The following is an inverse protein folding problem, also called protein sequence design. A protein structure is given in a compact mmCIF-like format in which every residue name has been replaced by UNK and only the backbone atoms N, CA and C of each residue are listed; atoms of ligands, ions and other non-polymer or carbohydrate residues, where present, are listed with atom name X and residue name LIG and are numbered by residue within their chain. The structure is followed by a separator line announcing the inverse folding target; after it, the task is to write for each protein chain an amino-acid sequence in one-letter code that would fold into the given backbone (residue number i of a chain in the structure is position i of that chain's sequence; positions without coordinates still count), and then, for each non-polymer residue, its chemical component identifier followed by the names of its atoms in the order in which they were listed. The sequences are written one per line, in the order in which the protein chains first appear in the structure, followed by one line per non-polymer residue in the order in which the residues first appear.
data_IF_204853965795
#
_entry.id   IF_204853965795
#
_cell.length_a   1.000
_cell.length_b   1.000
_cell.length_c   1.000
_cell.angle_alpha   90.00
_cell.angle_beta   90.00
_cell.angle_gamma   90.00
#
_symmetry.space_group_name_H-M   'P 1'
#
loop_
_entity.id
_entity.type
_entity.pdbx_description
1 polymer ?
#
# COMPACT_ATOMS: atom_id res chain seq x y z
N UNK A 1 68.77 39.76 -1.34
CA UNK A 1 67.65 40.45 -1.96
C UNK A 1 66.73 39.28 -2.04
N UNK A 2 66.04 39.02 -0.51
CA UNK A 2 64.68 37.88 -0.71
C UNK A 2 63.81 38.28 -1.17
N UNK A 3 63.50 36.98 -2.10
CA UNK A 3 62.12 36.61 -2.40
C UNK A 3 60.77 37.25 -2.33
N UNK A 4 59.57 37.00 -3.05
CA UNK A 4 58.71 37.28 -3.39
C UNK A 4 58.46 35.81 -4.08
N UNK A 5 57.94 34.94 -3.16
CA UNK A 5 57.01 33.88 -3.29
C UNK A 5 55.40 34.05 -3.63
N UNK A 6 54.67 34.25 -4.58
CA UNK A 6 53.57 33.96 -5.18
C UNK A 6 52.76 33.01 -4.96
N UNK A 7 52.02 32.84 -3.76
CA UNK A 7 50.89 31.65 -3.33
C UNK A 7 49.87 32.13 -3.87
N UNK A 8 49.54 31.38 -5.17
CA UNK A 8 48.02 31.07 -5.43
C UNK A 8 47.16 30.49 -4.52
N UNK A 9 47.51 31.02 -3.27
CA UNK A 9 46.05 30.32 -2.34
C UNK A 9 45.08 30.72 -3.10
N UNK A 10 44.07 29.74 -3.35
CA UNK A 10 42.89 29.88 -4.22
C UNK A 10 42.21 28.40 -3.94
N UNK A 11 41.34 28.01 -2.65
CA UNK A 11 40.42 27.14 -2.38
C UNK A 11 40.48 25.83 -2.47
N UNK A 12 41.17 24.85 -2.48
CA UNK A 12 40.57 23.46 -2.72
C UNK A 12 39.46 23.71 -1.49
N UNK A 13 37.92 23.70 -2.77
CA UNK A 13 36.60 22.96 -2.21
C UNK A 13 37.01 21.75 -1.92
N UNK A 14 36.74 21.27 -0.36
CA UNK A 14 36.45 20.08 0.35
C UNK A 14 34.92 20.46 -0.13
N UNK A 15 34.41 19.71 -1.37
CA UNK A 15 33.12 19.30 -1.13
C UNK A 15 33.01 18.03 -0.39
N UNK A 16 32.90 18.23 0.70
CA UNK A 16 32.80 17.01 1.86
C UNK A 16 31.24 16.47 1.67
N UNK A 17 30.83 15.77 1.40
CA UNK A 17 29.31 15.08 0.96
C UNK A 17 28.25 15.40 2.16
N UNK A 18 27.54 15.90 1.49
CA UNK A 18 26.49 16.42 2.92
C UNK A 18 25.89 15.47 3.29
N UNK A 19 25.72 15.46 4.70
CA UNK A 19 25.08 14.10 5.35
C UNK A 19 23.28 14.57 5.29
N UNK A 20 23.11 15.69 4.61
CA UNK A 20 21.65 16.18 5.21
C UNK A 20 20.70 15.48 3.86
N UNK A 21 20.84 15.25 2.79
CA UNK A 21 20.74 14.23 1.68
C UNK A 21 20.17 12.71 2.23
N UNK A 22 21.27 12.38 2.72
CA UNK A 22 21.40 10.82 2.94
C UNK A 22 20.32 10.80 4.28
N UNK A 23 20.47 11.60 5.08
CA UNK A 23 19.65 11.41 6.37
C UNK A 23 17.71 11.73 6.11
N UNK A 24 17.80 13.02 4.75
CA UNK A 24 16.63 12.45 4.53
C UNK A 24 15.97 11.62 3.53
N UNK A 25 16.63 11.01 3.04
CA UNK A 25 16.18 9.85 2.25
C UNK A 25 16.25 8.52 3.25
N UNK A 26 16.53 8.32 3.91
CA UNK A 26 16.61 7.33 5.22
C UNK A 26 15.27 7.88 6.14
N UNK A 27 14.56 8.84 6.08
CA UNK A 27 13.74 9.21 7.07
C UNK A 27 12.67 8.99 5.76
N UNK A 28 12.74 9.70 4.91
CA UNK A 28 11.71 8.58 3.41
C UNK A 28 11.45 7.09 3.43
N UNK A 29 12.06 6.68 3.61
CA UNK A 29 12.54 5.29 3.14
C UNK A 29 11.50 4.16 4.48
N UNK A 30 12.01 4.92 5.56
CA UNK A 30 11.76 4.53 7.20
C UNK A 30 9.90 4.73 7.09
N UNK A 31 9.49 5.96 6.38
CA UNK A 31 7.94 6.16 6.09
C UNK A 31 7.13 5.54 5.53
N UNK A 32 7.86 4.88 4.28
CA UNK A 32 7.51 3.87 3.61
C UNK A 32 7.10 2.51 3.76
N UNK A 33 8.42 2.17 4.50
CA UNK A 33 8.39 1.01 5.05
C UNK A 33 7.29 0.46 5.98
N UNK A 34 6.73 1.30 6.73
CA UNK A 34 6.00 1.87 7.91
C UNK A 34 4.46 1.67 7.33
N UNK A 35 4.76 2.46 6.29
CA UNK A 35 3.23 2.50 5.49
C UNK A 35 2.92 1.85 4.95
N UNK A 36 3.75 0.95 4.08
CA UNK A 36 3.92 -0.28 3.28
C UNK A 36 3.29 -1.59 4.32
N UNK A 37 3.64 -1.58 5.39
CA UNK A 37 3.50 -2.96 6.67
C UNK A 37 2.49 -2.32 7.14
N UNK A 38 1.94 -1.36 7.31
CA UNK A 38 0.87 -1.12 7.97
C UNK A 38 -0.51 -1.64 7.09
N UNK A 39 -0.70 -0.70 5.64
CA UNK A 39 -1.67 -1.28 4.81
C UNK A 39 -1.22 -2.46 4.30
N UNK A 40 0.24 -3.22 4.65
CA UNK A 40 -0.06 -5.22 4.16
C UNK A 40 -0.74 -5.65 5.05
N UNK A 41 -0.79 -5.08 6.87
CA UNK A 41 -1.63 -6.06 7.71
C UNK A 41 -2.80 -5.76 7.61
N UNK A 42 -3.33 -4.71 6.81
CA UNK A 42 -4.54 -4.36 7.11
C UNK A 42 -5.13 -5.51 5.98
N UNK A 43 -4.43 -6.26 4.91
CA UNK A 43 -5.11 -7.10 4.15
C UNK A 43 -5.48 -8.64 4.53
N UNK A 44 -4.77 -9.05 5.81
CA UNK A 44 -4.66 -10.16 6.49
C UNK A 44 -6.36 -10.77 6.77
N UNK A 45 -7.07 -10.22 7.93
CA UNK A 45 -8.32 -10.45 8.18
C UNK A 45 -9.68 -10.04 6.95
N UNK A 46 -9.38 -9.52 5.72
CA UNK A 46 -10.54 -9.24 5.06
C UNK A 46 -10.55 -10.16 4.33
N UNK A 47 -9.92 -11.40 3.45
CA UNK A 47 -9.86 -11.95 2.32
C UNK A 47 -10.56 -12.79 2.98
N UNK A 48 -11.04 -13.40 4.63
CA UNK A 48 -11.70 -14.64 4.43
C UNK A 48 -13.38 -14.13 4.33
N UNK A 49 -13.47 -13.49 4.92
CA UNK A 49 -15.47 -13.61 5.08
C UNK A 49 -15.83 -13.54 3.57
N UNK A 50 -15.52 -12.96 2.93
CA UNK A 50 -15.74 -12.27 1.11
C UNK A 50 -15.68 -13.62 0.70
N UNK A 51 -14.28 -14.51 1.11
CA UNK A 51 -13.92 -15.77 0.24
C UNK A 51 -15.17 -16.66 0.32
N UNK A 52 -15.28 -16.92 1.96
CA UNK A 52 -16.22 -18.23 2.48
C UNK A 52 -17.40 -17.76 1.93
N UNK A 53 -18.24 -16.88 1.63
CA UNK A 53 -19.58 -16.32 1.23
C UNK A 53 -19.54 -17.05 0.02
N UNK A 54 -18.65 -16.52 -0.71
CA UNK A 54 -18.48 -17.28 -2.56
C UNK A 54 -18.69 -18.87 -2.59
N UNK A 55 -17.78 -18.73 -1.55
CA UNK A 55 -17.56 -20.88 -1.68
C UNK A 55 -18.70 -21.47 -0.94
N UNK A 56 -19.94 -21.01 -0.13
CA UNK A 56 -20.91 -21.22 0.32
C UNK A 56 -21.95 -21.45 -0.78
N UNK A 57 -21.90 -20.67 -1.80
CA UNK A 57 -22.85 -20.55 -3.22
C UNK A 57 -22.62 -21.54 -3.78
N UNK A 58 -21.54 -22.70 -3.27
CA UNK A 58 -21.41 -23.68 -4.89
C UNK A 58 -21.74 -24.97 -4.03
N UNK A 59 -22.86 -25.04 -3.35
CA UNK A 59 -22.64 -26.20 -2.35
C UNK A 59 -23.52 -27.45 -3.01
N UNK A 60 -24.83 -27.45 -4.06
CA UNK A 60 -25.46 -28.23 -4.86
C UNK A 60 -25.95 -27.91 -6.03
N UNK A 61 -25.63 -28.76 -7.14
CA UNK A 61 -26.19 -28.83 -8.53
C UNK A 61 -27.86 -28.87 -8.35
N UNK A 62 -28.22 -29.72 -7.28
CA UNK A 62 -29.77 -29.89 -6.76
C UNK A 62 -30.87 -29.02 -7.04
N UNK A 63 -31.44 -29.09 -8.41
CA UNK A 63 -32.68 -27.81 -8.45
C UNK A 63 -33.26 -27.72 -7.23
N UNK A 64 -33.36 -28.27 -6.12
CA UNK A 64 -33.94 -28.24 -4.98
C UNK A 64 -32.72 -27.24 -3.79
N UNK A 65 -31.82 -27.17 -4.22
CA UNK A 65 -30.77 -26.62 -3.70
C UNK A 65 -31.35 -24.99 -4.46
N UNK A 66 -30.38 -25.26 -5.71
CA UNK A 66 -31.11 -23.48 -6.34
C UNK A 66 -32.13 -23.17 -6.02
N UNK A 67 -33.79 -23.50 -6.27
CA UNK A 67 -34.72 -23.03 -5.77
C UNK A 67 -34.57 -22.52 -4.29
N UNK A 68 -33.72 -22.98 -3.45
CA UNK A 68 -33.69 -22.64 -1.69
C UNK A 68 -32.91 -21.82 -1.95
N UNK A 69 -31.80 -21.40 -2.48
CA UNK A 69 -30.97 -20.03 -2.76
C UNK A 69 -31.44 -18.98 -3.61
N UNK A 70 -32.24 -19.45 -4.47
CA UNK A 70 -32.91 -18.04 -5.16
C UNK A 70 -33.74 -17.95 -4.04
N UNK A 71 -34.56 -18.37 -3.39
CA UNK A 71 -35.46 -17.64 -2.31
C UNK A 71 -35.44 -17.21 -1.43
N UNK A 72 -33.46 -18.10 -0.63
CA UNK A 72 -32.78 -16.71 -0.03
C UNK A 72 -32.07 -15.38 -0.31
N UNK A 73 -32.21 -15.30 -1.54
CA UNK A 73 -31.42 -13.96 -2.10
C UNK A 73 -32.47 -12.74 -1.87
N UNK A 74 -32.21 -11.68 -1.29
CA UNK A 74 -32.95 -10.72 -0.52
C UNK A 74 -33.17 -9.35 -1.85
N UNK A 75 -33.83 -9.72 -2.36
CA UNK A 75 -34.26 -9.02 -3.66
C UNK A 75 -34.51 -7.59 -3.32
N UNK A 76 -35.11 -7.71 -2.04
CA UNK A 76 -35.93 -5.91 -1.49
C UNK A 76 -35.08 -5.35 -1.38
N UNK A 77 -33.45 -5.57 -1.03
CA UNK A 77 -32.28 -4.66 -0.75
C UNK A 77 -31.67 -4.47 -2.24
N UNK A 78 -31.84 -5.18 -3.34
CA UNK A 78 -30.89 -5.25 -4.06
C UNK A 78 -31.62 -4.12 -5.23
N UNK A 79 -32.92 -3.52 -5.06
CA UNK A 79 -33.47 -2.21 -5.83
C UNK A 79 -32.75 -1.18 -5.23
N UNK A 80 -32.68 -0.71 -3.82
CA UNK A 80 -31.83 -0.19 -2.82
C UNK A 80 -30.57 -0.17 -3.69
N UNK A 81 -29.84 -0.62 -3.66
CA UNK A 81 -28.18 -0.89 -4.25
C UNK A 81 -28.39 -0.26 -5.99
N UNK A 82 -28.97 -0.76 -6.49
CA UNK A 82 -29.21 -0.48 -7.71
C UNK A 82 -29.08 1.06 -8.37
N UNK A 83 -30.27 1.91 -7.58
CA UNK A 83 -30.44 3.12 -7.52
C UNK A 83 -29.46 3.97 -6.66
N UNK A 84 -28.32 3.49 -5.97
CA UNK A 84 -27.16 4.30 -5.46
C UNK A 84 -26.20 4.16 -5.88
N UNK A 85 -26.29 3.52 -7.32
CA UNK A 85 -24.92 3.37 -8.69
C UNK A 85 -25.17 4.77 -9.67
#
# INVERSE_FOLDING_TARGET
MDEQNNINAGTEENSGSSIGPIIGIIVILAIIILGGLYFWNQRADVTDQTVESINTQNVSDEAAAIEADLNATDIENLDAELNAS
#
